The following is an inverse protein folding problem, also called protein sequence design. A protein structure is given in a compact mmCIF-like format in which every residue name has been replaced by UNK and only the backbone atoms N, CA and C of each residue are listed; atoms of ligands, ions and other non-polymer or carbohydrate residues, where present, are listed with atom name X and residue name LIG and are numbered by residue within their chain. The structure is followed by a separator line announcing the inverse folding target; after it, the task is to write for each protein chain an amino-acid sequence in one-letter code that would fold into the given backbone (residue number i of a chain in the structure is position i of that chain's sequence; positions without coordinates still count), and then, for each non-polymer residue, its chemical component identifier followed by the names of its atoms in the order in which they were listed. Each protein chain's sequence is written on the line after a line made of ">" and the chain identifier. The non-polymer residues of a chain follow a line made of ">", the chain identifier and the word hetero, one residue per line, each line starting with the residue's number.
data_IF_973766671876
#
_entry.id   IF_973766671876
#
_cell.length_a   1.000
_cell.length_b   1.000
_cell.length_c   1.000
_cell.angle_alpha   90.00
_cell.angle_beta   90.00
_cell.angle_gamma   90.00
#
_symmetry.space_group_name_H-M   'P 1'
#
loop_
_entity.id
_entity.type
_entity.pdbx_description
1 polymer ?
#
# COMPACT_ATOMS: atom_id res chain seq x y z
N UNK A 1 -23.97 -34.24 33.16
CA UNK A 1 -22.39 -34.82 32.82
C UNK A 1 -22.30 -33.71 31.72
N UNK A 2 -22.44 -32.92 31.09
CA UNK A 2 -22.27 -32.24 29.57
C UNK A 2 -21.73 -31.53 29.56
N UNK A 3 -20.88 -30.36 30.79
CA UNK A 3 -21.44 -28.80 30.89
C UNK A 3 -19.17 -28.63 30.87
N UNK A 4 -18.96 -28.94 31.93
CA UNK A 4 -17.18 -28.93 31.94
C UNK A 4 -16.19 -29.29 30.78
N UNK A 5 -16.31 -29.73 30.14
CA UNK A 5 -15.40 -29.95 28.71
C UNK A 5 -15.84 -28.68 27.96
N UNK A 6 -17.37 -28.66 27.83
CA UNK A 6 -17.34 -27.77 27.15
C UNK A 6 -16.91 -26.10 27.53
N UNK A 7 -17.07 -25.90 28.73
CA UNK A 7 -16.58 -24.94 29.24
C UNK A 7 -14.97 -24.53 29.30
N UNK A 8 -14.28 -25.66 29.35
CA UNK A 8 -12.75 -25.88 29.21
C UNK A 8 -12.11 -25.42 28.25
N UNK A 9 -13.16 -25.93 26.95
CA UNK A 9 -12.74 -25.91 25.41
C UNK A 9 -12.87 -24.08 25.07
N UNK A 10 -13.55 -23.51 26.13
CA UNK A 10 -13.96 -21.79 25.62
C UNK A 10 -12.69 -21.43 26.18
N UNK A 11 -12.56 -21.09 27.65
CA UNK A 11 -11.61 -21.07 28.51
C UNK A 11 -10.35 -21.14 27.96
N UNK A 12 -10.10 -22.44 27.31
CA UNK A 12 -8.93 -22.42 26.24
C UNK A 12 -8.67 -21.61 25.01
N UNK A 13 -9.79 -21.68 24.48
CA UNK A 13 -10.03 -20.54 23.28
C UNK A 13 -9.77 -19.37 23.25
N UNK A 14 -10.33 -18.70 24.43
CA UNK A 14 -10.66 -17.67 25.01
C UNK A 14 -9.02 -17.40 25.25
N UNK A 15 -8.45 -17.91 26.21
CA UNK A 15 -7.11 -17.52 26.72
C UNK A 15 -6.00 -17.58 25.54
N UNK A 16 -6.41 -18.68 24.41
CA UNK A 16 -5.40 -18.72 23.32
C UNK A 16 -5.45 -17.48 22.38
N UNK A 17 -6.73 -17.09 22.72
CA UNK A 17 -7.11 -15.66 21.89
C UNK A 17 -6.27 -14.20 22.05
N UNK A 18 -6.64 -14.36 23.42
CA UNK A 18 -5.90 -13.27 24.64
C UNK A 18 -4.04 -13.05 24.17
N UNK A 19 -3.44 -14.58 24.59
CA UNK A 19 -2.46 -14.35 24.45
C UNK A 19 -2.43 -14.03 22.85
N UNK A 20 -2.62 -14.31 21.65
CA UNK A 20 -2.42 -13.89 20.40
C UNK A 20 -2.77 -12.64 20.26
N UNK A 21 -3.30 -11.97 20.72
CA UNK A 21 -3.48 -10.45 21.02
C UNK A 21 -2.36 -9.70 21.09
N UNK A 22 -2.15 -10.08 22.35
CA UNK A 22 -0.51 -9.47 23.14
C UNK A 22 0.53 -9.48 22.33
N UNK A 23 0.68 -10.63 21.31
CA UNK A 23 1.21 -10.83 20.11
C UNK A 23 1.70 -9.66 19.44
N UNK A 24 -0.11 -9.31 19.02
CA UNK A 24 -0.49 -8.37 18.10
C UNK A 24 0.10 -7.21 18.27
N UNK A 25 -0.55 -6.42 19.39
CA UNK A 25 -0.25 -5.44 19.80
C UNK A 25 1.90 -4.96 20.10
N UNK A 26 2.62 -6.10 20.50
CA UNK A 26 3.79 -6.66 20.26
C UNK A 26 4.43 -6.42 19.06
N UNK A 27 3.96 -6.87 18.49
CA UNK A 27 4.35 -7.27 16.57
C UNK A 27 5.19 -6.18 16.14
N UNK A 28 4.61 -4.78 16.18
CA UNK A 28 4.84 -3.58 15.58
C UNK A 28 4.40 -3.21 14.43
N UNK A 29 3.13 -4.22 14.00
CA UNK A 29 2.32 -4.59 12.35
C UNK A 29 1.77 -3.20 12.90
N UNK A 30 0.94 -2.76 13.84
CA UNK A 30 -0.25 -1.87 14.22
C UNK A 30 -0.03 -1.45 15.37
N UNK A 31 -0.71 0.04 15.36
CA UNK A 31 -0.02 0.64 17.10
C UNK A 31 -1.21 -0.39 17.85
N UNK A 32 -0.93 -0.29 19.38
CA UNK A 32 -1.64 0.07 20.49
C UNK A 32 -2.98 0.83 19.95
N UNK A 33 -3.27 1.75 19.71
CA UNK A 33 -4.56 2.63 19.88
C UNK A 33 -5.33 2.36 18.51
N UNK A 34 -4.73 1.61 17.25
CA UNK A 34 -5.60 1.30 16.54
C UNK A 34 -6.55 -0.27 16.93
N UNK A 35 -5.20 -0.61 17.28
CA UNK A 35 -6.11 -2.13 18.02
C UNK A 35 -7.07 -1.93 18.83
N UNK A 36 -6.71 -0.92 20.03
CA UNK A 36 -7.71 -0.73 20.10
C UNK A 36 -9.13 -0.21 20.17
N UNK A 37 -9.29 0.45 19.05
CA UNK A 37 -10.39 1.19 18.29
C UNK A 37 -10.85 -0.29 17.60
N UNK A 38 -10.25 -1.17 17.24
CA UNK A 38 -10.85 -2.30 16.58
C UNK A 38 -11.43 -3.32 17.64
N UNK A 39 -11.02 -3.70 18.93
CA UNK A 39 -11.32 -3.67 20.16
C UNK A 39 -13.10 -3.07 20.19
N UNK A 40 -13.16 -1.68 20.25
CA UNK A 40 -14.44 -1.33 21.04
C UNK A 40 -14.88 -1.25 19.56
N UNK A 41 -14.96 -0.96 18.23
CA UNK A 41 -15.60 -1.59 17.18
C UNK A 41 -16.24 -2.51 17.18
N UNK A 42 -15.37 -3.89 17.59
CA UNK A 42 -16.27 -5.33 17.57
C UNK A 42 -17.09 -5.58 18.89
N UNK A 43 -16.66 -4.65 19.83
CA UNK A 43 -17.74 -4.86 21.03
C UNK A 43 -19.03 -3.93 20.83
N UNK A 44 -19.01 -2.67 20.14
CA UNK A 44 -19.89 -2.27 19.51
C UNK A 44 -20.94 -2.68 18.71
N UNK A 45 -20.60 -3.48 17.66
CA UNK A 45 -20.96 -3.97 17.12
C UNK A 45 -21.79 -5.83 17.58
N UNK A 46 -21.09 -6.46 18.57
CA UNK A 46 -21.78 -7.19 19.38
C UNK A 46 -22.90 -6.46 19.75
N UNK A 47 -23.05 -5.38 20.81
CA UNK A 47 -23.99 -4.21 21.34
C UNK A 47 -24.98 -4.61 20.62
N UNK A 48 -24.69 -4.04 19.33
CA UNK A 48 -25.73 -3.95 18.66
C UNK A 48 -26.64 -4.92 18.30
N UNK A 49 -25.63 -6.00 17.69
CA UNK A 49 -26.74 -7.47 17.53
C UNK A 49 -27.63 -8.16 18.16
N UNK A 50 -27.01 -7.81 19.91
CA UNK A 50 -27.73 -8.38 20.68
C UNK A 50 -29.06 -7.51 21.12
N UNK A 51 -28.96 -6.04 20.66
CA UNK A 51 -30.19 -5.33 21.17
C UNK A 51 -30.93 -5.12 19.81
N UNK A 52 -30.87 -6.37 18.73
CA UNK A 52 -31.87 -5.99 17.80
C UNK A 52 -31.47 -4.90 16.37
N UNK A 53 -30.35 -4.35 16.88
CA UNK A 53 -29.73 -3.36 16.03
C UNK A 53 -28.57 -4.29 14.49
N UNK A 54 -29.41 -4.17 13.67
CA UNK A 54 -28.45 -4.68 11.94
C UNK A 54 -28.06 -3.91 11.39
N UNK A 55 -26.45 -4.27 10.34
CA UNK A 55 -25.94 -3.62 9.84
C UNK A 55 -26.53 -3.87 8.29
N UNK A 56 -26.82 -2.67 7.51
CA UNK A 56 -27.39 -3.48 6.06
C UNK A 56 -26.14 -3.42 4.98
N UNK A 57 -26.57 -4.08 4.11
CA UNK A 57 -25.54 -4.07 2.35
C UNK A 57 -24.62 -2.31 2.21
N UNK A 58 -25.51 -1.65 2.71
CA UNK A 58 -24.51 -0.09 2.30
C UNK A 58 -23.79 0.90 4.03
N UNK A 59 -23.98 -0.13 4.80
CA UNK A 59 -23.41 -0.12 6.17
C UNK A 59 -24.07 0.76 6.94
N UNK A 60 -25.08 0.83 7.14
CA UNK A 60 -26.46 1.97 7.65
C UNK A 60 -27.37 0.71 8.73
N UNK A 61 -27.22 1.40 9.71
CA UNK A 61 -27.59 0.43 10.78
C UNK A 61 -29.65 0.65 10.93
N UNK A 62 -29.83 -0.23 10.83
CA UNK A 62 -31.50 -1.24 10.94
C UNK A 62 -32.21 -1.69 11.87
N UNK A 63 -33.39 -1.44 11.78
CA UNK A 63 -33.53 -2.77 13.24
C UNK A 63 -34.23 -3.91 12.61
N UNK A 64 -35.33 -4.62 13.82
CA UNK A 64 -35.43 -5.88 12.84
C UNK A 64 -36.46 -5.94 12.15
N UNK A 65 -37.65 -4.62 12.30
CA UNK A 65 -38.17 -4.74 10.97
C UNK A 65 -37.29 -4.05 9.68
N UNK A 66 -36.03 -4.08 9.86
CA UNK A 66 -35.73 -2.89 8.55
C UNK A 66 -35.58 -1.75 8.26
N UNK A 67 -36.31 -1.19 9.20
CA UNK A 67 -36.17 0.11 9.27
C UNK A 67 -34.60 0.95 9.37
N UNK A 68 -34.39 2.05 8.88
CA UNK A 68 -33.31 2.38 8.90
C UNK A 68 -33.17 3.01 10.27
N UNK A 69 -32.23 3.08 11.33
CA UNK A 69 -32.12 3.91 12.40
C UNK A 69 -30.54 4.47 12.67
N UNK A 70 -30.80 5.42 13.59
CA UNK A 70 -29.72 6.20 14.07
C UNK A 70 -29.27 5.38 15.30
N UNK A 71 -27.51 6.26 15.60
CA UNK A 71 -26.73 5.35 16.71
C UNK A 71 -27.52 5.59 18.21
N UNK A 72 -28.55 6.52 18.59
CA UNK A 72 -29.77 6.45 19.47
C UNK A 72 -31.06 5.67 19.40
N UNK A 73 -30.92 4.69 18.39
CA UNK A 73 -32.11 4.14 17.94
C UNK A 73 -33.38 4.37 17.56
N UNK A 74 -33.33 5.31 17.33
CA UNK A 74 -34.42 6.36 16.49
C UNK A 74 -34.66 6.14 15.14
N UNK A 75 -35.82 6.17 14.19
CA UNK A 75 -35.69 5.49 13.12
C UNK A 75 -35.64 6.90 12.05
N UNK A 76 -34.78 6.88 11.18
CA UNK A 76 -34.44 7.46 9.92
C UNK A 76 -34.79 7.12 8.49
N UNK A 77 -34.89 8.64 7.58
CA UNK A 77 -35.30 8.14 6.56
C UNK A 77 -34.06 8.02 5.52
N UNK A 78 -34.28 7.81 4.17
CA UNK A 78 -32.67 7.51 3.55
C UNK A 78 -31.80 8.69 3.66
N UNK A 79 -31.93 9.43 4.00
CA UNK A 79 -31.01 10.57 4.13
C UNK A 79 -30.68 10.80 5.21
N UNK A 80 -30.86 10.36 6.62
CA UNK A 80 -30.45 10.41 7.55
C UNK A 80 -31.12 11.15 8.83
N UNK A 81 -32.35 11.59 8.13
CA UNK A 81 -33.89 12.71 9.14
C UNK A 81 -34.59 11.64 9.51
N UNK A 82 -34.19 12.03 11.04
CA UNK A 82 -35.48 11.35 12.13
C UNK A 82 -36.71 11.71 11.69
N UNK A 83 -37.50 10.14 11.80
CA UNK A 83 -39.24 10.16 11.30
C UNK A 83 -39.50 9.39 12.75
N UNK A 84 -41.04 9.98 12.49
CA UNK A 84 -41.96 9.04 14.35
C UNK A 84 -42.57 8.01 13.36
N UNK A 85 -43.12 7.37 14.13
CA UNK A 85 -43.55 5.77 13.83
C UNK A 85 -44.83 5.77 13.00
N UNK A 86 -45.29 7.46 11.91
CA UNK A 86 -45.98 7.64 10.72
C UNK A 86 -45.45 7.81 9.87
N UNK A 87 -44.26 7.82 10.00
CA UNK A 87 -42.80 8.72 8.60
C UNK A 87 -43.34 9.38 8.44
N UNK A 88 -43.03 10.36 9.20
CA UNK A 88 -43.22 11.71 9.78
C UNK A 88 -42.16 12.63 9.63
N UNK A 89 -41.15 13.77 8.86
CA UNK A 89 -39.85 14.32 9.82
C UNK A 89 -40.19 14.77 11.12
N UNK A 90 -39.54 14.84 12.02
CA UNK A 90 -39.12 15.04 13.35
C UNK A 90 -37.84 15.93 14.03
N UNK A 91 -38.44 17.05 14.67
CA UNK A 91 -37.22 18.09 15.25
C UNK A 91 -36.83 17.14 15.90
N UNK A 92 -35.62 17.87 16.46
CA UNK A 92 -34.95 17.57 17.95
C UNK A 92 -35.88 17.27 18.96
N UNK A 93 -36.84 17.95 19.23
CA UNK A 93 -37.50 18.19 20.63
C UNK A 93 -38.72 16.40 19.88
N UNK A 94 -38.96 16.30 18.71
CA UNK A 94 -39.80 15.11 18.53
C UNK A 94 -40.99 15.60 17.79
N UNK A 95 -41.32 17.13 17.61
CA UNK A 95 -42.09 17.20 16.97
C UNK A 95 -41.84 17.21 15.38
N UNK A 96 -43.40 16.98 14.90
CA UNK A 96 -43.42 17.05 13.42
C UNK A 96 -43.16 17.98 12.55
N UNK A 97 -42.25 18.06 11.36
CA UNK A 97 -41.81 19.08 10.97
C UNK A 97 -43.08 19.54 9.40
N UNK A 98 -43.75 19.79 9.90
CA UNK A 98 -44.82 19.99 8.71
C UNK A 98 -44.20 20.64 7.60
N UNK A 99 -44.48 19.60 6.43
CA UNK A 99 -43.74 20.36 5.10
C UNK A 99 -44.74 20.15 4.61
N UNK A 100 -45.35 21.35 3.68
CA UNK A 100 -46.33 21.50 2.80
C UNK A 100 -46.31 20.62 1.72
N UNK A 101 -46.82 19.44 1.86
CA UNK A 101 -46.56 18.75 0.38
C UNK A 101 -46.87 17.39 0.79
N UNK A 102 -47.76 16.66 0.25
CA UNK A 102 -48.47 15.12 0.55
C UNK A 102 -47.62 14.24 0.15
N UNK A 103 -46.34 14.76 0.85
CA UNK A 103 -44.97 13.39 0.50
C UNK A 103 -45.27 13.38 2.09
N UNK A 104 -45.92 11.91 2.41
CA UNK A 104 -45.23 11.09 3.24
C UNK A 104 -44.33 10.40 2.81
N UNK A 105 -43.02 10.85 3.55
CA UNK A 105 -41.17 10.61 3.19
C UNK A 105 -41.62 9.03 3.29
N UNK A 106 -41.67 8.34 2.32
CA UNK A 106 -42.08 7.07 2.59
C UNK A 106 -41.03 6.23 3.45
N UNK A 107 -41.61 5.37 4.52
CA UNK A 107 -40.69 4.18 5.00
C UNK A 107 -40.71 3.31 3.86
N UNK A 108 -39.38 3.54 3.37
CA UNK A 108 -38.70 2.43 2.78
C UNK A 108 -38.66 1.53 4.15
N UNK A 109 -39.34 0.75 4.07
CA UNK A 109 -39.19 -0.63 4.99
C UNK A 109 -38.67 -1.20 4.17
N UNK A 110 -37.22 -1.71 4.31
CA UNK A 110 -36.80 -2.56 3.70
C UNK A 110 -37.58 -4.19 3.90
N UNK A 111 -38.55 -4.44 4.80
CA UNK A 111 -39.35 -5.44 4.29
C UNK A 111 -40.18 -5.58 3.06
N UNK A 112 -40.77 -4.20 2.73
CA UNK A 112 -41.35 -4.37 1.52
C UNK A 112 -40.88 -4.91 0.11
N UNK A 113 -39.71 -3.37 0.14
CA UNK A 113 -38.93 -3.44 -1.00
C UNK A 113 -37.78 -4.30 -1.13
N UNK A 114 -37.49 -4.92 -0.21
CA UNK A 114 -35.97 -6.08 -0.29
C UNK A 114 -35.99 -7.32 0.60
N UNK A 115 -37.69 -8.58 0.21
CA UNK A 115 -37.45 -9.93 0.61
C UNK A 115 -36.29 -10.76 0.11
N UNK A 116 -35.13 -9.75 -0.03
CA UNK A 116 -33.96 -11.21 -0.63
C UNK A 116 -32.55 -9.69 -0.57
N UNK A 117 -32.16 -8.58 0.08
CA UNK A 117 -31.46 -7.80 0.16
C UNK A 117 -30.90 -7.35 0.93
N UNK A 118 -31.07 -7.08 2.49
CA UNK A 118 -30.27 -5.75 2.77
C UNK A 118 -30.14 -5.86 4.77
N UNK A 119 -30.29 -6.84 4.95
CA UNK A 119 -30.09 -7.07 6.46
C UNK A 119 -29.35 -8.17 6.70
N UNK A 120 -27.90 -8.04 7.12
CA UNK A 120 -26.68 -8.72 7.18
C UNK A 120 -27.14 -9.18 9.15
N UNK A 121 -27.39 -10.66 9.52
CA UNK A 121 -27.26 -10.82 10.35
C UNK A 121 -25.63 -10.90 10.73
N UNK A 122 -25.30 -11.09 11.83
CA UNK A 122 -23.89 -11.56 12.17
C UNK A 122 -22.84 -12.14 11.45
N UNK A 123 -23.71 -13.55 11.35
CA UNK A 123 -23.66 -14.76 10.17
C UNK A 123 -22.83 -14.25 9.14
N UNK A 124 -23.92 -12.91 8.27
CA UNK A 124 -24.22 -12.70 6.82
C UNK A 124 -22.81 -11.68 6.81
N UNK A 125 -23.02 -11.20 7.76
CA UNK A 125 -21.84 -9.83 8.12
C UNK A 125 -20.44 -10.53 7.35
N UNK A 126 -19.96 -11.13 8.81
CA UNK A 126 -18.95 -12.33 9.03
C UNK A 126 -18.36 -13.08 7.18
N UNK A 127 -19.93 -13.52 6.86
CA UNK A 127 -19.43 -14.14 5.18
C UNK A 127 -19.03 -13.16 4.40
N UNK A 128 -20.06 -11.84 4.03
CA UNK A 128 -19.75 -11.14 3.28
C UNK A 128 -18.76 -10.60 2.93
N UNK A 129 -17.83 -10.30 4.16
CA UNK A 129 -16.25 -10.10 4.49
C UNK A 129 -15.73 -10.87 4.06
N UNK A 130 -15.56 -12.12 4.17
CA UNK A 130 -14.75 -13.33 3.84
C UNK A 130 -15.04 -13.37 2.42
N UNK A 131 -15.88 -13.34 1.56
CA UNK A 131 -16.28 -13.35 0.41
C UNK A 131 -15.58 -12.00 -0.75
N UNK A 132 -15.40 -10.88 0.23
CA UNK A 132 -14.68 -9.99 -0.34
C UNK A 132 -13.53 -10.18 -0.44
N UNK A 133 -13.05 -10.54 0.59
CA UNK A 133 -11.39 -10.94 0.87
C UNK A 133 -10.73 -12.40 0.86
N UNK A 134 -11.61 -13.39 -0.38
CA UNK A 134 -11.29 -14.50 -0.52
C UNK A 134 -9.71 -14.71 -0.78
N UNK A 135 -8.80 -15.49 0.19
CA UNK A 135 -6.90 -15.44 0.08
C UNK A 135 -6.58 -16.09 -1.16
N UNK A 136 -7.83 -16.54 -2.44
CA UNK A 136 -7.77 -17.29 -3.19
C UNK A 136 -7.41 -16.06 -4.76
N UNK A 137 -7.64 -14.97 -4.00
CA UNK A 137 -7.66 -13.88 -5.40
C UNK A 137 -5.65 -13.43 -4.85
N UNK A 138 -5.27 -13.05 -3.76
CA UNK A 138 -4.48 -12.83 -3.69
C UNK A 138 -2.86 -13.80 -4.05
N UNK A 139 -3.58 -14.83 -4.40
CA UNK A 139 -2.53 -16.37 -4.98
C UNK A 139 -2.61 -16.18 -6.63
N UNK A 140 -3.98 -15.90 -7.47
CA UNK A 140 -3.88 -15.89 -8.79
C UNK A 140 -3.79 -14.71 -9.58
N UNK A 141 -2.60 -13.98 -8.67
CA UNK A 141 -1.25 -13.24 -10.17
C UNK A 141 -2.24 -12.23 -10.99
N UNK A 142 -2.40 -10.63 -9.99
CA UNK A 142 -2.31 -9.50 -10.65
C UNK A 142 -2.95 -8.53 -9.49
N UNK A 143 -2.50 -9.14 -8.72
CA UNK A 143 -3.39 -7.96 -7.54
C UNK A 143 -1.53 -6.94 -7.17
N UNK A 144 -2.21 -5.97 -6.91
CA UNK A 144 -0.77 -4.91 -6.40
C UNK A 144 -1.20 -5.31 -4.60
N UNK A 145 0.13 -6.04 -4.37
CA UNK A 145 -0.21 -6.24 -2.75
C UNK A 145 -0.12 -5.86 -1.88
N UNK A 146 0.42 -4.06 -1.99
CA UNK A 146 0.14 -3.46 -1.36
C UNK A 146 -0.67 -2.40 -0.88
N UNK A 147 -1.90 -2.52 -2.03
CA UNK A 147 -3.75 -2.50 -2.45
C UNK A 147 -4.33 -3.30 -1.30
N UNK A 148 -4.01 -4.28 -0.51
CA UNK A 148 -4.91 -5.59 0.23
C UNK A 148 -4.77 -4.94 1.54
N UNK A 149 -6.03 -4.47 1.87
CA UNK A 149 -6.33 -4.27 3.73
C UNK A 149 -6.52 -5.92 4.47
N UNK A 150 -5.49 -5.93 4.28
CA UNK A 150 -5.05 -7.09 5.47
C UNK A 150 -6.11 -7.32 6.82
N UNK A 151 -5.96 -5.49 7.46
CA UNK A 151 -6.33 -5.61 8.47
C UNK A 151 -7.85 -5.97 9.14
N UNK A 152 -8.78 -6.08 7.52
CA UNK A 152 -10.20 -6.82 8.14
C UNK A 152 -9.96 -8.35 8.52
N UNK A 153 -8.76 -8.98 8.41
CA UNK A 153 -8.74 -10.36 9.33
C UNK A 153 -8.38 -10.14 10.82
N UNK A 154 -7.81 -8.87 10.79
CA UNK A 154 -7.43 -8.49 12.93
C UNK A 154 -9.27 -8.21 12.89
N UNK A 155 -10.21 -7.49 12.49
CA UNK A 155 -11.48 -6.73 13.07
C UNK A 155 -12.10 -7.97 12.87
N UNK A 156 -12.11 -8.72 12.01
CA UNK A 156 -12.99 -10.15 12.00
C UNK A 156 -12.79 -10.67 13.04
N UNK A 157 -11.46 -11.39 13.06
CA UNK A 157 -10.94 -12.08 14.37
C UNK A 157 -11.92 -11.53 16.03
N UNK A 158 -11.29 -10.42 16.00
CA UNK A 158 -11.55 -9.78 17.44
C UNK A 158 -13.37 -9.61 17.29
N UNK A 159 -14.15 -9.53 16.11
CA UNK A 159 -15.66 -9.77 15.82
C UNK A 159 -16.27 -11.16 16.25
N UNK A 160 -15.48 -11.83 15.62
CA UNK A 160 -15.51 -13.45 15.58
C UNK A 160 -15.39 -13.76 17.38
N UNK A 161 -14.80 -13.62 17.96
CA UNK A 161 -14.14 -13.94 19.47
C UNK A 161 -14.92 -13.27 20.27
N UNK A 162 -15.54 -11.94 20.09
CA UNK A 162 -16.72 -11.74 21.10
C UNK A 162 -17.84 -12.03 20.85
N UNK A 163 -18.26 -12.60 19.37
CA UNK A 163 -19.81 -12.74 19.24
C UNK A 163 -19.72 -14.41 20.08
N UNK A 164 -18.20 -15.19 19.36
CA UNK A 164 -18.20 -16.56 20.22
C UNK A 164 -18.19 -16.84 21.69
N UNK A 165 -17.86 -15.98 22.49
CA UNK A 165 -17.82 -15.30 23.71
C UNK A 165 -19.49 -15.28 24.14
N UNK A 166 -19.81 -14.21 23.44
CA UNK A 166 -21.20 -13.97 23.72
C UNK A 166 -22.21 -15.94 23.69
N UNK A 167 -22.05 -16.30 22.44
CA UNK A 167 -22.81 -17.32 22.48
C UNK A 167 -22.54 -18.52 23.10
N UNK A 168 -21.38 -18.14 23.37
CA UNK A 168 -20.95 -19.68 24.28
C UNK A 168 -21.36 -19.46 25.72
N UNK A 169 -22.17 -18.02 26.33
CA UNK A 169 -22.85 -17.80 27.29
C UNK A 169 -24.03 -18.15 27.54
N UNK A 170 -24.81 -18.87 26.00
CA UNK A 170 -26.63 -18.58 25.93
C UNK A 170 -26.54 -19.83 26.54
N UNK A 171 -27.77 -19.93 27.22
CA UNK A 171 -28.48 -21.66 27.89
C UNK A 171 -28.42 -22.66 26.97
N UNK A 172 -28.66 -21.97 25.37
CA UNK A 172 -28.96 -23.11 24.43
C UNK A 172 -28.05 -23.73 23.43
N UNK A 173 -28.08 -24.99 23.57
CA UNK A 173 -27.03 -25.69 23.31
C UNK A 173 -26.01 -25.87 21.98
N UNK A 174 -27.26 -25.20 21.28
CA UNK A 174 -26.99 -25.46 19.18
C UNK A 174 -26.05 -23.91 19.34
N UNK A 175 -26.60 -23.27 20.22
CA UNK A 175 -25.77 -21.33 20.00
C UNK A 175 -24.22 -21.72 20.98
N UNK A 176 -24.50 -22.54 21.85
CA UNK A 176 -23.21 -23.04 22.43
C UNK A 176 -22.22 -23.69 21.39
N UNK A 177 -22.83 -24.73 20.89
CA UNK A 177 -21.76 -25.51 19.69
C UNK A 177 -21.52 -24.22 18.35
N UNK A 178 -22.42 -23.28 18.00
CA UNK A 178 -21.73 -22.16 17.39
C UNK A 178 -20.83 -21.19 17.59
N UNK A 179 -20.72 -21.18 18.96
CA UNK A 179 -19.98 -20.00 20.04
C UNK A 179 -18.47 -20.80 20.05
N UNK A 180 -18.43 -21.66 19.51
CA UNK A 180 -17.03 -22.39 19.32
C UNK A 180 -16.45 -22.39 18.34
N UNK A 181 -17.68 -22.56 17.36
CA UNK A 181 -16.83 -22.14 15.95
C UNK A 181 -16.84 -20.36 15.73
N UNK A 182 -17.01 -19.53 16.08
CA UNK A 182 -16.53 -18.33 16.01
C UNK A 182 -14.81 -18.27 16.54
N UNK A 183 -14.82 -18.51 18.04
CA UNK A 183 -13.65 -18.89 19.00
C UNK A 183 -12.68 -19.73 18.07
N UNK A 184 -12.66 -20.36 17.29
CA UNK A 184 -11.82 -21.42 16.37
C UNK A 184 -11.84 -20.44 15.22
N UNK A 185 -12.51 -19.91 14.29
CA UNK A 185 -12.83 -18.65 13.37
C UNK A 185 -11.93 -17.30 13.61
N UNK A 186 -12.05 -16.69 15.02
CA UNK A 186 -11.02 -15.91 16.10
C UNK A 186 -9.67 -16.18 15.31
N UNK A 187 -9.39 -17.11 16.28
CA UNK A 187 -7.81 -17.97 15.83
C UNK A 187 -7.24 -18.06 14.60
N UNK A 188 -8.35 -18.56 13.60
CA UNK A 188 -7.84 -18.46 12.24
C UNK A 188 -7.73 -17.07 11.79
N UNK A 189 -8.27 -16.32 11.67
CA UNK A 189 -8.36 -14.80 11.63
C UNK A 189 -7.16 -14.16 12.14
N UNK A 190 -6.50 -14.19 13.23
CA UNK A 190 -5.47 -13.57 13.37
C UNK A 190 -4.54 -14.23 13.46
N UNK A 191 -4.08 -15.12 13.31
CA UNK A 191 -3.06 -16.07 12.60
C UNK A 191 -2.72 -15.69 10.98
N UNK A 192 -3.70 -15.41 10.03
CA UNK A 192 -4.20 -15.00 8.68
C UNK A 192 -3.56 -13.76 8.45
N UNK A 193 -4.23 -12.64 9.52
CA UNK A 193 -3.55 -11.37 9.42
C UNK A 193 -1.89 -11.36 10.08
N UNK A 194 -1.37 -11.77 10.71
CA UNK A 194 0.12 -12.48 10.77
C UNK A 194 0.32 -12.39 9.81
N UNK A 195 0.37 -13.55 9.53
CA UNK A 195 0.75 -14.28 7.87
C UNK A 195 0.83 -13.01 7.05
N UNK A 196 -0.41 -12.08 6.51
CA UNK A 196 -0.05 -11.53 5.82
C UNK A 196 0.46 -10.35 6.32
N UNK A 197 0.86 -10.00 7.38
CA UNK A 197 2.20 -8.74 8.04
C UNK A 197 3.53 -9.26 7.55
N UNK A 198 3.54 -10.89 7.75
CA UNK A 198 5.09 -11.03 7.38
C UNK A 198 5.28 -10.77 6.17
N UNK A 199 4.73 -11.51 5.07
CA UNK A 199 4.29 -11.34 3.97
C UNK A 199 4.59 -9.87 3.71
N UNK A 200 3.79 -9.11 3.52
CA UNK A 200 4.06 -7.41 2.86
C UNK A 200 5.20 -6.90 3.84
N UNK A 201 5.97 -7.24 5.24
CA UNK A 201 7.46 -7.10 5.08
C UNK A 201 8.05 -7.47 4.39
N UNK A 202 8.31 -8.58 4.05
CA UNK A 202 9.24 -9.21 3.35
C UNK A 202 9.60 -8.80 1.82
N UNK A 203 7.90 -8.60 1.12
CA UNK A 203 7.85 -7.91 -0.05
C UNK A 203 8.82 -6.04 -0.26
N UNK A 204 8.45 -5.51 1.35
CA UNK A 204 8.90 -4.47 1.27
C UNK A 204 10.59 -4.68 1.06
N UNK A 205 11.13 -5.36 2.56
CA UNK A 205 12.38 -6.11 2.16
C UNK A 205 12.68 -5.95 0.60
N UNK A 206 12.24 -6.90 -0.43
CA UNK A 206 12.70 -7.09 -1.80
C UNK A 206 12.30 -5.43 -2.61
N UNK A 207 11.46 -4.61 -2.40
CA UNK A 207 11.39 -3.83 -2.80
C UNK A 207 12.75 -2.98 -2.73
N UNK A 208 12.65 -2.51 -1.17
CA UNK A 208 14.16 -1.81 -0.68
C UNK A 208 15.56 -2.04 -1.38
N UNK A 209 15.15 -3.62 -1.72
CA UNK A 209 16.61 -4.13 -2.16
C UNK A 209 16.84 -3.84 -3.82
N UNK A 210 15.79 -3.79 -4.40
CA UNK A 210 15.17 -3.49 -5.97
C UNK A 210 15.67 -2.11 -5.77
N UNK A 211 15.45 -1.15 -5.50
CA UNK A 211 15.63 0.25 -5.10
C UNK A 211 17.46 0.49 -4.87
N UNK A 212 18.09 0.04 -3.87
CA UNK A 212 19.21 -0.05 -3.61
C UNK A 212 20.98 -0.51 -4.69
N UNK A 213 20.04 -1.69 -5.65
CA UNK A 213 20.75 -2.03 -6.77
C UNK A 213 20.18 -1.16 -7.96
N UNK A 214 19.32 -0.74 -7.99
CA UNK A 214 19.11 0.44 -8.45
C UNK A 214 20.22 1.88 -8.53
N UNK A 215 19.63 2.15 -7.06
CA UNK A 215 20.68 3.52 -6.70
C UNK A 215 22.34 2.98 -6.99
N UNK A 216 22.41 1.75 -6.84
CA UNK A 216 24.35 1.42 -6.90
C UNK A 216 24.28 1.32 -8.51
N UNK A 217 23.64 1.01 -9.34
CA UNK A 217 23.83 1.16 -10.53
C UNK A 217 24.20 2.31 -11.63
N UNK A 218 23.42 3.27 -11.05
CA UNK A 218 23.20 5.17 -11.10
C UNK A 218 24.70 5.38 -10.39
N UNK A 219 25.11 5.50 -9.38
CA UNK A 219 25.90 5.77 -8.74
C UNK A 219 27.17 5.15 -9.52
N UNK A 220 27.53 4.15 -9.68
CA UNK A 220 28.43 3.32 -10.37
C UNK A 220 28.64 3.78 -11.78
N UNK A 221 27.64 4.38 -12.49
CA UNK A 221 27.34 4.91 -13.69
C UNK A 221 28.12 6.07 -13.46
N UNK A 222 27.40 6.76 -13.06
CA UNK A 222 28.26 8.24 -12.01
C UNK A 222 29.80 8.44 -12.10
N UNK A 223 30.20 7.49 -11.50
CA UNK A 223 31.62 7.32 -10.48
C UNK A 223 32.28 6.69 -12.21
N UNK A 224 31.18 6.08 -13.20
CA UNK A 224 32.59 5.53 -14.35
C UNK A 224 32.47 7.19 -15.20
N UNK A 225 31.45 7.81 -15.85
CA UNK A 225 31.25 9.15 -15.94
C UNK A 225 32.02 10.17 -15.27
N UNK A 226 31.91 9.90 -14.28
CA UNK A 226 33.26 11.30 -13.60
C UNK A 226 34.48 10.97 -14.05
N UNK A 227 35.22 9.69 -14.46
CA UNK A 227 36.64 9.08 -14.72
C UNK A 227 36.91 10.08 -16.22
N UNK A 228 36.15 10.66 -16.87
CA UNK A 228 36.04 10.64 -18.30
C UNK A 228 36.25 12.79 -18.33
N UNK A 229 35.73 13.20 -16.91
CA UNK A 229 36.02 14.78 -16.72
C UNK A 229 37.63 15.26 -17.43
N UNK A 230 38.39 14.90 -16.94
CA UNK A 230 39.41 15.96 -17.33
C UNK A 230 39.63 15.56 -18.78
N UNK A 231 39.44 14.44 -19.80
CA UNK A 231 39.61 14.26 -20.77
C UNK A 231 38.61 15.26 -21.68
N UNK A 232 37.64 15.12 -21.34
CA UNK A 232 36.38 16.01 -21.85
C UNK A 232 36.87 17.78 -21.77
N UNK A 233 37.49 17.98 -20.26
CA UNK A 233 37.65 19.35 -20.22
C UNK A 233 38.72 19.78 -21.14
N UNK A 234 40.06 18.98 -21.44
CA UNK A 234 40.77 18.79 -22.31
C UNK A 234 40.45 18.66 -23.69
N UNK A 235 39.64 17.93 -23.96
CA UNK A 235 38.69 18.35 -25.55
C UNK A 235 38.38 19.40 -25.71
N UNK A 236 37.43 20.23 -24.52
CA UNK A 236 36.64 21.33 -24.88
C UNK A 236 37.82 22.37 -25.15
N UNK A 237 39.10 22.13 -23.99
CA UNK A 237 40.34 23.50 -24.26
C UNK A 237 40.91 23.40 -25.43
N UNK A 238 40.95 22.09 -26.70
CA UNK A 238 41.92 21.69 -27.82
C UNK A 238 40.95 22.65 -28.65
N UNK A 239 39.48 21.72 -28.41
CA UNK A 239 38.73 22.79 -29.82
C UNK A 239 38.83 24.02 -29.72
N UNK A 240 39.10 25.06 -28.85
CA UNK A 240 38.68 26.79 -28.40
C UNK A 240 40.00 27.04 -29.15
N UNK A 241 41.37 26.56 -28.58
CA UNK A 241 42.54 26.77 -28.62
C UNK A 241 43.14 26.37 -30.06
N UNK A 242 42.67 25.32 -30.90
CA UNK A 242 43.10 25.13 -32.07
C UNK A 242 42.07 25.35 -33.31
N UNK A 243 41.42 26.37 -32.95
CA UNK A 243 39.37 26.55 -33.57
C UNK A 243 40.97 27.41 -35.11
N UNK A 244 40.74 26.85 -36.50
CA UNK A 244 40.98 27.51 -37.90
C UNK A 244 40.12 29.05 -37.92
N UNK A 245 41.01 30.12 -38.63
CA UNK A 245 40.22 31.18 -38.98
C UNK A 245 39.05 30.50 -40.15
N UNK A 246 37.64 31.00 -39.44
CA UNK A 246 36.27 30.79 -40.31
C UNK A 246 36.09 29.25 -39.00
N UNK A 247 36.86 28.68 -38.15
CA UNK A 247 36.09 27.63 -37.81
C UNK A 247 35.74 26.38 -38.25
N UNK A 248 35.85 25.38 -37.75
CA UNK A 248 35.79 23.72 -38.09
C UNK A 248 34.85 23.84 -39.61
N UNK A 249 35.40 22.97 -40.41
CA UNK A 249 34.74 22.33 -41.19
C UNK A 249 33.53 21.46 -41.03
N UNK A 250 33.78 20.46 -39.91
CA UNK A 250 32.59 19.62 -39.70
C UNK A 250 33.07 18.70 -37.87
N UNK A 251 32.12 18.63 -37.58
CA UNK A 251 32.72 17.58 -36.30
C UNK A 251 33.68 16.31 -36.41
N UNK A 252 33.87 15.98 -37.28
CA UNK A 252 34.72 14.95 -37.90
C UNK A 252 36.06 15.64 -37.74
N UNK A 253 36.01 16.61 -38.68
CA UNK A 253 37.50 17.35 -39.19
C UNK A 253 38.14 17.68 -37.91
N UNK A 254 37.29 18.08 -37.09
CA UNK A 254 37.91 18.58 -35.76
C UNK A 254 38.03 17.67 -34.82
N UNK A 255 37.53 16.76 -34.59
CA UNK A 255 38.35 15.13 -34.17
C UNK A 255 39.18 15.07 -34.73
N UNK A 256 39.36 14.40 -35.77
CA UNK A 256 40.53 14.08 -36.69
C UNK A 256 41.89 15.30 -36.18
N UNK A 257 41.48 16.28 -36.04
CA UNK A 257 42.42 17.14 -36.12
C UNK A 257 43.55 17.37 -34.94
N UNK A 258 42.40 16.81 -33.82
CA UNK A 258 42.89 16.54 -32.34
C UNK A 258 43.56 15.37 -32.16
N UNK A 259 43.81 14.52 -32.94
CA UNK A 259 44.63 13.32 -32.22
C UNK A 259 45.46 13.45 -31.89
N UNK A 260 46.63 13.69 -32.40
CA UNK A 260 47.78 14.18 -31.43
C UNK A 260 47.91 14.62 -30.12
N UNK A 261 47.03 15.47 -30.50
CA UNK A 261 47.16 16.12 -28.95
C UNK A 261 46.91 15.66 -27.70
N UNK A 262 45.41 14.93 -27.90
CA UNK A 262 44.51 14.06 -26.90
C UNK A 262 45.24 12.76 -26.62
N UNK A 263 45.84 12.01 -27.91
CA UNK A 263 46.61 11.10 -27.28
C UNK A 263 47.91 11.18 -26.38
N UNK A 264 48.86 12.61 -26.74
CA UNK A 264 49.77 12.97 -25.57
C UNK A 264 49.38 13.46 -24.88
N UNK A 265 47.98 13.98 -24.49
CA UNK A 265 47.41 14.27 -22.88
C UNK A 265 47.40 13.00 -22.20
N UNK A 266 46.67 12.01 -22.97
CA UNK A 266 46.45 10.98 -21.82
C UNK A 266 47.45 10.26 -21.93
N UNK A 267 48.37 9.93 -22.64
CA UNK A 267 49.73 9.40 -22.30
C UNK A 267 51.32 10.41 -20.92
N UNK A 268 50.87 11.62 -21.27
CA UNK A 268 51.19 12.25 -19.63
C UNK A 268 50.54 11.91 -18.80
N UNK A 269 49.17 11.84 -18.82
CA UNK A 269 48.55 11.58 -17.70
C UNK A 269 48.57 9.81 -16.96
N UNK A 270 48.86 9.17 -17.98
CA UNK A 270 49.22 8.01 -18.18
C UNK A 270 50.45 7.72 -16.68
N UNK A 271 51.73 8.25 -17.45
CA UNK A 271 52.92 8.08 -17.13
C UNK A 271 53.21 8.82 -15.10
N UNK A 272 52.39 10.03 -15.28
CA UNK A 272 52.10 10.60 -14.36
C UNK A 272 51.23 9.51 -13.17
N UNK A 273 50.05 9.38 -13.56
CA UNK A 273 49.51 8.07 -12.72
C UNK A 273 50.45 7.30 -12.10
N UNK A 274 51.46 6.65 -13.13
CA UNK A 274 52.01 5.26 -12.78
C UNK A 274 53.20 5.94 -11.92
N UNK A 275 53.97 7.34 -11.89
CA UNK A 275 55.10 7.59 -11.26
C UNK A 275 54.69 7.48 -9.75
N UNK A 276 53.44 7.54 -9.29
CA UNK A 276 52.47 7.03 -7.64
C UNK A 276 51.90 6.14 -7.43
N UNK A 277 51.50 5.31 -8.60
CA UNK A 277 50.53 4.03 -8.57
C UNK A 277 51.21 3.28 -9.92
N UNK A 278 52.33 2.55 -9.54
CA UNK A 278 52.53 1.68 -10.42
C UNK A 278 51.79 0.49 -10.77
N UNK A 279 51.68 0.16 -12.10
CA UNK A 279 50.82 -0.59 -12.69
C UNK A 279 49.57 -0.44 -12.71
N UNK A 280 49.27 0.82 -12.26
CA UNK A 280 47.78 1.31 -12.48
C UNK A 280 47.49 1.77 -14.09
N UNK A 281 46.10 1.77 -14.77
CA UNK A 281 45.98 2.33 -15.64
C UNK A 281 44.84 3.36 -15.88
N UNK A 282 44.81 4.77 -16.25
CA UNK A 282 43.78 5.24 -16.95
C UNK A 282 42.66 4.67 -17.16
N UNK A 283 41.62 5.26 -16.39
CA UNK A 283 39.84 4.74 -16.88
C UNK A 283 39.77 4.90 -18.33
N UNK A 284 40.34 6.23 -18.91
CA UNK A 284 39.29 6.80 -19.88
C UNK A 284 40.70 6.12 -20.77
N UNK A 285 41.91 6.20 -20.70
CA UNK A 285 42.94 5.51 -21.53
C UNK A 285 42.17 4.40 -22.89
N UNK A 286 42.45 4.92 -24.04
CA UNK A 286 41.77 3.60 -25.54
C UNK A 286 42.58 4.44 -26.73
N UNK A 287 42.63 3.17 -27.67
CA UNK A 287 43.47 3.41 -28.66
C UNK A 287 42.05 4.52 -29.43
N UNK A 288 42.77 5.08 -30.33
CA UNK A 288 42.55 6.05 -30.99
C UNK A 288 41.39 6.07 -31.60
N UNK A 289 41.01 4.93 -32.51
CA UNK A 289 39.90 4.40 -33.29
C UNK A 289 38.83 4.32 -32.25
N UNK A 290 38.99 3.90 -30.97
CA UNK A 290 37.68 3.78 -29.90
C UNK A 290 37.83 5.55 -29.40
N UNK A 291 38.85 5.87 -29.53
CA UNK A 291 38.60 7.79 -28.84
C UNK A 291 37.88 8.34 -29.65
N UNK A 292 37.52 7.94 -30.89
CA UNK A 292 37.08 9.21 -31.85
C UNK A 292 35.89 8.58 -32.22
N UNK A 293 35.46 7.76 -32.31
CA UNK A 293 33.98 7.25 -31.53
C UNK A 293 33.30 7.64 -30.47
N UNK A 294 34.04 7.59 -29.18
CA UNK A 294 33.66 8.18 -28.30
C UNK A 294 33.06 9.49 -28.23
N UNK A 295 34.31 10.67 -28.48
CA UNK A 295 33.86 11.69 -28.72
C UNK A 295 33.06 12.10 -29.54
N UNK A 296 33.37 11.58 -30.55
CA UNK A 296 32.06 11.83 -31.55
C UNK A 296 29.99 11.59 -30.85
N UNK A 297 30.16 10.66 -30.33
CA UNK A 297 29.11 10.42 -29.49
C UNK A 297 28.76 11.23 -28.45
N UNK A 298 29.98 11.74 -27.52
CA UNK A 298 29.70 13.22 -26.92
C UNK A 298 29.75 14.33 -27.70
N UNK A 299 29.67 14.44 -28.75
CA UNK A 299 29.45 15.79 -29.61
C UNK A 299 28.29 15.29 -29.91
N UNK A 300 27.40 14.56 -29.57
CA UNK A 300 25.82 14.57 -29.70
C UNK A 300 24.94 14.64 -28.23
N UNK A 301 25.48 13.58 -27.33
CA UNK A 301 24.79 13.36 -26.40
C UNK A 301 25.51 14.21 -24.67
N UNK A 302 26.70 14.42 -24.56
CA UNK A 302 27.00 15.54 -23.61
C UNK A 302 27.47 16.92 -23.87
N UNK A 303 26.58 17.49 -22.60
CA UNK A 303 26.19 18.87 -22.72
C UNK A 303 27.13 19.89 -23.10
N UNK A 304 28.96 19.33 -22.14
CA UNK A 304 29.56 19.94 -22.40
C UNK A 304 30.20 20.38 -23.51
N UNK A 305 30.55 19.16 -24.32
CA UNK A 305 31.25 18.53 -25.38
C UNK A 305 30.49 19.41 -26.85
N UNK A 306 28.71 18.78 -26.39
CA UNK A 306 28.13 19.02 -27.70
C UNK A 306 28.21 21.15 -27.72
N UNK A 307 27.79 21.60 -26.59
CA UNK A 307 27.92 23.16 -26.81
C UNK A 307 29.25 23.62 -27.38
N UNK A 308 30.68 23.01 -26.82
CA UNK A 308 31.94 23.07 -27.42
C UNK A 308 31.81 23.29 -29.08
N UNK A 309 31.57 22.20 -29.63
CA UNK A 309 31.49 22.18 -30.79
C UNK A 309 30.63 22.81 -31.52
N UNK A 310 29.44 23.17 -30.65
CA UNK A 310 28.22 23.97 -31.69
C UNK A 310 28.96 25.05 -31.73
N UNK A 311 30.03 25.45 -30.75
CA UNK A 311 30.30 26.69 -31.09
C UNK A 311 31.45 26.93 -31.92
N UNK A 312 32.36 26.23 -31.60
CA UNK A 312 33.38 26.15 -32.82
C UNK A 312 33.25 25.50 -33.95
N UNK A 313 32.31 24.96 -34.52
CA UNK A 313 32.06 24.99 -35.88
C UNK A 313 31.47 25.75 -37.00
N UNK A 314 32.29 25.94 -38.11
CA UNK A 314 31.36 26.91 -39.26
C UNK A 314 29.97 26.79 -39.13
N UNK A 315 29.07 28.09 -38.99
CA UNK A 315 27.86 27.96 -39.28
C UNK A 315 27.82 28.35 -40.73
#
# INVERSE_FOLDING_TARGET
>A
MKNNEFNFLVEELDRAFEERVKDVATSGYISASTLEEYREDAEELIRYFINGVYVSNNGRLTNSEGDYINENNENINYEGMRINSNGELIDDNGNVIEYKGSQQYKRRSLKKMVANYSQFTMQDYIHYWIEKFNFVDLLKRQYDINKIDIDVYLRLSLICHRWGMYKSNLDQNDEQYEGRKYLFDALNYISLWIGGCKVLNINRMFENNKRSLIEAAQLGGKGRAENYIPLKLKIVELLKEKVPKGGWKSKASAINALENDINKFMENEQQELESYRPGKKLKYYAAWDKMQRRISDWSRNDEMIKAAFNEVIMK
#
